data_IF_927006429622
#
_entry.id   IF_927006429622
#
_cell.length_a   1.000
_cell.length_b   1.000
_cell.length_c   1.000
_cell.angle_alpha   90.00
_cell.angle_beta   90.00
_cell.angle_gamma   90.00
#
_symmetry.space_group_name_H-M   'P 1'
#
loop_
_entity.id
_entity.type
_entity.pdbx_description
1 polymer ?
#
# COMPACT_ATOMS: atom_id res chain seq x y z
N UNK A 1 -1.87 3.21 25.36
CA UNK A 1 -2.84 4.12 26.04
C UNK A 1 -2.64 3.75 27.62
N UNK A 2 -2.04 3.25 28.41
CA UNK A 2 -1.60 3.93 29.85
C UNK A 2 -0.60 4.58 29.85
N UNK A 3 0.10 5.35 28.63
CA UNK A 3 1.09 6.59 29.17
C UNK A 3 0.28 7.45 28.63
N UNK A 4 -0.68 7.51 27.35
CA UNK A 4 -1.19 8.87 27.34
C UNK A 4 -2.23 9.30 28.23
N UNK A 5 -2.85 7.84 29.06
CA UNK A 5 -3.77 8.56 30.62
C UNK A 5 -3.24 8.72 31.22
N UNK A 6 -1.57 8.22 31.47
CA UNK A 6 -0.85 9.06 32.61
C UNK A 6 -0.64 10.20 32.55
N UNK A 7 -0.34 10.82 31.16
CA UNK A 7 -0.08 12.01 31.14
C UNK A 7 -1.21 12.83 31.46
N UNK A 8 -2.15 12.59 31.00
CA UNK A 8 -3.70 13.46 31.03
C UNK A 8 -3.83 13.54 32.89
N UNK A 9 -3.63 12.06 33.44
CA UNK A 9 -3.98 12.23 35.18
C UNK A 9 -3.40 12.90 35.92
N UNK A 10 -1.74 12.73 35.00
CA UNK A 10 -0.44 13.85 36.11
C UNK A 10 -0.54 15.09 35.78
N UNK A 11 -2.01 15.79 35.30
CA UNK A 11 -2.21 17.21 35.64
C UNK A 11 -0.90 18.40 34.89
N UNK A 12 -0.25 17.44 34.26
CA UNK A 12 0.87 18.50 33.77
C UNK A 12 1.25 18.59 32.28
N UNK A 13 1.08 17.67 31.35
CA UNK A 13 1.82 17.22 30.75
C UNK A 13 0.88 16.44 29.59
N UNK A 14 0.33 17.61 28.49
CA UNK A 14 -0.58 17.22 27.46
C UNK A 14 0.53 16.62 26.41
N UNK A 15 -0.23 15.18 25.74
CA UNK A 15 0.42 14.94 24.89
C UNK A 15 0.36 15.78 23.66
N UNK A 16 1.89 15.50 23.00
CA UNK A 16 1.66 16.43 21.72
C UNK A 16 1.80 15.52 20.41
N UNK A 17 1.85 15.57 19.21
CA UNK A 17 1.82 14.78 18.42
C UNK A 17 2.24 13.56 18.29
N UNK A 18 3.48 14.05 18.62
CA UNK A 18 5.09 12.24 18.18
C UNK A 18 4.21 11.68 19.50
N UNK A 19 3.69 11.98 20.87
CA UNK A 19 2.91 10.34 21.62
C UNK A 19 1.74 10.09 20.86
N UNK A 20 1.12 10.68 20.34
CA UNK A 20 0.18 10.27 19.33
C UNK A 20 0.67 9.17 17.99
N UNK A 21 1.39 9.90 17.80
CA UNK A 21 1.81 9.46 16.25
C UNK A 21 2.34 8.20 16.78
N UNK A 22 3.42 7.53 18.08
CA UNK A 22 3.88 6.76 18.42
C UNK A 22 2.91 5.76 19.07
N UNK A 23 1.70 6.08 19.69
CA UNK A 23 0.72 4.81 20.00
C UNK A 23 -0.16 4.66 18.76
N UNK A 24 -0.45 5.47 17.91
CA UNK A 24 -1.06 5.10 16.91
C UNK A 24 -0.48 4.10 16.11
N UNK A 25 0.82 4.25 15.66
CA UNK A 25 1.74 3.39 14.87
C UNK A 25 1.80 2.27 16.22
N UNK A 26 1.79 2.10 17.28
CA UNK A 26 1.77 0.48 17.87
C UNK A 26 0.81 -0.18 17.85
N UNK A 27 -0.87 0.65 17.77
CA UNK A 27 -1.86 -0.11 17.71
C UNK A 27 -2.00 -0.53 15.80
N UNK A 28 -1.37 0.15 15.06
CA UNK A 28 -1.51 0.03 13.71
C UNK A 28 -0.77 -1.31 13.64
N UNK A 29 0.67 -1.17 13.59
CA UNK A 29 1.13 -2.55 13.86
C UNK A 29 0.73 -4.01 14.12
N UNK A 30 -0.07 -3.55 15.62
CA UNK A 30 -0.59 -4.85 16.02
C UNK A 30 -1.94 -5.19 15.59
N UNK A 31 -2.33 -4.47 13.96
CA UNK A 31 -3.70 -4.45 13.47
C UNK A 31 -4.54 -4.52 14.51
N UNK A 32 -4.72 -3.46 15.06
CA UNK A 32 -5.51 -2.81 15.79
C UNK A 32 -6.43 -1.63 15.03
N UNK A 33 -6.92 -1.39 13.99
CA UNK A 33 -7.85 -0.42 13.61
C UNK A 33 -8.91 0.42 14.25
N UNK A 34 -9.70 0.12 14.99
CA UNK A 34 -10.05 0.26 15.89
C UNK A 34 -9.78 1.71 16.99
N UNK A 35 -8.45 0.86 17.41
CA UNK A 35 -8.08 1.96 18.69
C UNK A 35 -7.00 2.80 18.49
N UNK A 36 -6.50 2.53 17.00
CA UNK A 36 -5.95 3.62 15.97
C UNK A 36 -6.52 4.80 15.63
N UNK A 37 -7.86 4.65 15.36
CA UNK A 37 -8.90 5.71 14.52
C UNK A 37 -9.02 6.29 15.79
N UNK A 38 -9.49 5.51 16.83
CA UNK A 38 -9.78 6.50 18.28
C UNK A 38 -8.69 7.35 18.75
N UNK A 39 -7.66 6.77 18.89
CA UNK A 39 -6.52 8.24 18.92
C UNK A 39 -6.87 9.03 18.06
N UNK A 40 -6.90 8.93 16.80
CA UNK A 40 -6.49 9.95 15.85
C UNK A 40 -8.08 11.01 15.87
N UNK A 41 -8.79 10.33 16.52
CA UNK A 41 -10.00 11.56 16.86
C UNK A 41 -9.63 12.02 18.02
N UNK A 42 -9.32 11.07 18.77
CA UNK A 42 -8.77 12.42 20.30
C UNK A 42 -7.58 13.60 19.78
N UNK A 43 -6.92 12.58 18.70
CA UNK A 43 -5.66 13.64 18.21
C UNK A 43 -6.45 15.09 17.75
N UNK A 44 -7.25 14.85 16.61
CA UNK A 44 -8.02 15.48 16.02
C UNK A 44 -9.01 17.04 16.87
N UNK A 45 -8.74 16.69 18.20
CA UNK A 45 -9.36 17.66 18.82
C UNK A 45 -8.54 18.22 20.25
N UNK A 46 -7.70 17.82 20.45
CA UNK A 46 -6.39 18.00 20.94
C UNK A 46 -5.16 18.95 20.59
N UNK A 47 -4.32 18.17 19.16
CA UNK A 47 -3.70 18.46 18.25
C UNK A 47 -4.35 18.18 16.90
N UNK A 48 -3.13 18.96 15.90
CA UNK A 48 -3.18 18.89 14.42
C UNK A 48 -2.50 17.41 14.03
N UNK A 49 -3.21 16.64 13.67
CA UNK A 49 -2.32 15.39 12.66
C UNK A 49 -2.29 15.66 11.45
N UNK A 50 -1.01 14.96 11.25
CA UNK A 50 -0.31 14.66 9.85
C UNK A 50 -0.85 14.11 8.86
N UNK A 51 -0.02 13.79 7.51
CA UNK A 51 -0.49 12.61 6.63
C UNK A 51 0.05 11.63 7.31
N UNK A 52 1.39 11.87 7.83
CA UNK A 52 1.81 10.35 8.27
C UNK A 52 0.68 9.93 9.36
N UNK A 53 -0.19 9.82 10.33
CA UNK A 53 -0.85 9.82 11.53
C UNK A 53 -1.71 9.31 10.86
N UNK A 54 -2.71 9.74 9.63
CA UNK A 54 -3.79 9.07 8.86
C UNK A 54 -3.21 7.90 7.79
N UNK A 55 -1.92 7.95 7.74
CA UNK A 55 -1.70 6.65 6.93
C UNK A 55 -1.35 5.66 7.74
N UNK A 56 -1.02 5.89 8.97
CA UNK A 56 -1.09 4.55 10.17
C UNK A 56 -2.47 4.11 10.52
N UNK A 57 -3.66 4.94 10.67
CA UNK A 57 -4.50 4.13 10.59
C UNK A 57 -4.84 3.53 9.56
N UNK A 58 -4.71 4.18 8.23
CA UNK A 58 -5.46 3.33 6.89
C UNK A 58 -4.14 2.40 6.50
N UNK A 59 -2.95 2.42 7.30
CA UNK A 59 -2.06 0.86 7.17
C UNK A 59 -2.99 -0.26 8.38
N UNK A 60 -3.65 0.35 9.95
CA UNK A 60 -4.02 -0.48 10.68
C UNK A 60 -4.94 -1.27 10.16
N UNK A 61 -5.56 -0.53 9.07
CA UNK A 61 -7.42 -0.95 8.61
C UNK A 61 -6.51 -2.09 7.87
N UNK A 62 -5.70 -1.84 6.71
CA UNK A 62 -4.91 -2.71 5.67
C UNK A 62 -4.52 -4.00 6.75
N UNK A 63 -3.75 -3.89 8.07
CA UNK A 63 -3.09 -4.56 8.34
C UNK A 63 -4.30 -5.90 9.67
N UNK A 64 -5.37 -5.37 10.07
CA UNK A 64 -5.79 -5.82 10.72
C UNK A 64 -7.14 -6.97 9.96
N UNK A 65 -7.18 -6.73 8.70
CA UNK A 65 -7.55 -8.29 7.77
C UNK A 65 -9.30 -8.67 8.23
N UNK A 66 -10.06 -7.21 8.96
CA UNK A 66 -11.26 -7.48 9.31
C UNK A 66 -12.18 -7.35 7.73
N UNK A 67 -13.47 -8.00 8.03
CA UNK A 67 -14.74 -7.53 7.41
C UNK A 67 -14.78 -5.97 7.36
N UNK A 68 -14.88 -5.50 5.81
CA UNK A 68 -15.02 -3.62 5.99
C UNK A 68 -13.35 -3.10 6.24
N UNK A 69 -12.84 -3.55 6.32
CA UNK A 69 -11.00 -2.94 6.30
C UNK A 69 -10.90 -2.32 4.97
N UNK A 70 -10.74 -2.45 4.00
CA UNK A 70 -11.11 -1.84 2.68
C UNK A 70 -11.95 -0.51 2.67
N UNK A 71 -13.43 -0.67 2.98
CA UNK A 71 -14.13 0.31 3.12
C UNK A 71 -13.42 1.21 4.28
N UNK A 72 -13.62 0.80 5.31
CA UNK A 72 -12.61 1.97 6.39
C UNK A 72 -11.37 2.42 5.97
N UNK A 73 -10.65 1.71 4.96
CA UNK A 73 -9.55 2.72 4.70
C UNK A 73 -9.52 3.32 3.00
N UNK A 74 -10.57 3.41 2.57
CA UNK A 74 -11.13 4.11 2.02
C UNK A 74 -12.01 5.51 2.53
N UNK A 75 -12.63 5.21 3.84
CA UNK A 75 -13.47 6.24 4.19
C UNK A 75 -12.38 7.10 5.05
N UNK A 76 -11.40 6.70 5.46
CA UNK A 76 -10.49 7.90 6.13
C UNK A 76 -9.99 8.22 4.97
N UNK A 77 -9.32 8.15 3.67
CA UNK A 77 -8.57 8.81 2.18
C UNK A 77 -9.69 9.74 2.10
N UNK A 78 -10.97 9.47 2.56
CA UNK A 78 -12.16 10.74 1.59
C UNK A 78 -12.32 11.73 3.09
N UNK A 79 -12.51 11.38 3.99
CA UNK A 79 -12.01 12.84 5.17
C UNK A 79 -10.59 13.40 4.39
N UNK A 80 -9.32 12.85 4.25
CA UNK A 80 -8.32 13.33 4.31
C UNK A 80 -8.93 14.77 2.67
N UNK A 81 -9.54 14.15 1.94
CA UNK A 81 -9.84 14.83 0.53
C UNK A 81 -10.88 15.37 0.87
N UNK A 82 -11.87 15.58 2.28
CA UNK A 82 -12.78 16.45 2.32
C UNK A 82 -12.60 18.20 2.35
N UNK A 83 -13.48 18.86 1.84
CA UNK A 83 -13.13 20.47 2.47
C UNK A 83 -12.71 20.57 3.89
N UNK A 84 -11.56 21.40 4.07
CA UNK A 84 -11.53 21.75 5.39
C UNK A 84 -10.84 20.59 6.29
N UNK A 85 -10.31 19.54 5.48
CA UNK A 85 -9.69 18.34 5.69
C UNK A 85 -7.88 19.03 6.46
N UNK A 86 -7.91 18.05 7.71
CA UNK A 86 -6.76 18.95 8.55
C UNK A 86 -5.47 18.37 7.92
N UNK A 87 -5.18 17.42 7.27
CA UNK A 87 -4.12 16.71 6.22
C UNK A 87 -4.47 16.65 4.61
N UNK A 88 -3.60 16.62 4.28
CA UNK A 88 -4.56 16.14 1.95
C UNK A 88 -3.48 14.57 2.40
N UNK A 89 -4.13 13.90 1.17
CA UNK A 89 -3.42 12.16 1.49
C UNK A 89 -2.04 12.89 0.28
N UNK A 90 -1.44 11.34 0.29
CA UNK A 90 -0.15 11.14 -0.03
C UNK A 90 -0.33 9.82 -0.94
N UNK A 91 0.81 9.74 -1.51
CA UNK A 91 0.90 8.45 -2.34
C UNK A 91 0.91 7.24 -1.61
N UNK A 92 1.81 7.46 -0.25
CA UNK A 92 1.73 6.23 0.86
C UNK A 92 0.33 5.94 1.42
N UNK A 93 -0.50 7.44 1.49
CA UNK A 93 -2.09 6.85 1.64
C UNK A 93 -2.77 6.17 0.95
N UNK A 94 -2.72 6.19 -0.68
CA UNK A 94 -3.68 5.70 -1.42
C UNK A 94 -2.42 4.19 -1.31
N UNK A 95 -1.58 3.91 -1.39
CA UNK A 95 -0.94 2.31 -1.27
C UNK A 95 -1.23 1.89 -0.33
N UNK A 96 -1.38 2.06 0.98
CA UNK A 96 -2.36 1.63 2.18
C UNK A 96 -3.62 1.27 2.07
N UNK A 97 -4.08 1.74 0.94
CA UNK A 97 -5.46 1.56 0.77
C UNK A 97 -6.20 0.17 -0.35
N UNK A 98 -4.90 0.59 -1.07
CA UNK A 98 -4.38 -0.29 -2.04
C UNK A 98 -4.29 -2.05 -1.65
N UNK A 99 -3.33 -1.86 -0.55
CA UNK A 99 -2.89 -2.70 0.24
C UNK A 99 -4.20 -3.95 1.13
N UNK A 100 -4.80 -2.66 1.61
CA UNK A 100 -5.90 -3.18 2.11
C UNK A 100 -6.61 -3.87 1.33
N UNK A 101 -7.76 -3.75 0.22
CA UNK A 101 -7.66 -4.53 -0.64
C UNK A 101 -7.86 -6.03 -0.84
N UNK A 102 -6.47 -5.74 -0.90
CA UNK A 102 -5.87 -7.29 -1.01
C UNK A 102 -5.96 -7.71 0.38
N UNK A 103 -5.85 -7.04 1.47
CA UNK A 103 -5.48 -8.24 2.92
C UNK A 103 -7.28 -8.10 3.59
N UNK A 104 -8.15 -7.85 2.75
CA UNK A 104 -9.63 -8.07 3.17
C UNK A 104 -9.75 -9.01 2.23
N UNK A 105 -9.68 -10.05 1.05
CA UNK A 105 -9.80 -10.64 0.47
C UNK A 105 -8.95 -12.53 1.52
N UNK A 106 -10.04 -12.69 2.22
CA UNK A 106 -9.26 -14.29 2.87
C UNK A 106 -10.20 -15.45 2.16
N UNK A 107 -9.56 -16.38 2.46
CA UNK A 107 -9.90 -17.37 2.02
C UNK A 107 -11.51 -18.05 1.61
N UNK A 108 -12.34 -17.25 2.00
CA UNK A 108 -13.91 -17.42 2.09
C UNK A 108 -14.80 -16.61 1.65
N UNK A 109 -13.92 -15.41 0.92
CA UNK A 109 -14.62 -13.62 0.31
C UNK A 109 -15.26 -14.56 -0.81
N UNK A 110 -16.21 -13.90 -1.35
CA UNK A 110 -16.85 -14.38 -2.48
C UNK A 110 -16.51 -13.79 -3.89
N UNK A 111 -16.60 -14.58 -4.98
CA UNK A 111 -16.56 -14.06 -6.32
C UNK A 111 -16.61 -12.30 -6.22
N UNK A 112 -18.18 -11.74 -5.98
CA UNK A 112 -18.63 -10.94 -5.95
C UNK A 112 -17.57 -9.36 -5.11
N UNK A 113 -17.54 -10.30 -4.12
CA UNK A 113 -16.93 -9.47 -3.31
C UNK A 113 -15.53 -8.99 -3.45
N UNK A 114 -14.74 -10.07 -4.17
CA UNK A 114 -13.49 -9.76 -4.34
C UNK A 114 -13.07 -8.73 -5.72
N UNK A 115 -14.41 -9.05 -6.33
CA UNK A 115 -14.48 -8.17 -7.62
C UNK A 115 -14.87 -6.83 -7.22
N UNK A 116 -15.14 -6.35 -6.31
CA UNK A 116 -16.04 -5.45 -5.38
C UNK A 116 -14.67 -4.76 -4.97
N UNK A 117 -13.49 -5.48 -4.27
CA UNK A 117 -12.25 -5.22 -3.56
C UNK A 117 -11.49 -4.70 -4.85
N UNK A 118 -11.62 -5.16 -6.19
CA UNK A 118 -10.89 -5.09 -6.92
C UNK A 118 -11.35 -3.99 -7.58
N UNK A 119 -12.36 -3.46 -8.12
CA UNK A 119 -13.20 -2.17 -9.01
C UNK A 119 -12.36 -1.03 -7.25
N UNK A 120 -12.81 -1.34 -6.27
CA UNK A 120 -12.25 -0.49 -5.39
C UNK A 120 -10.69 0.29 -5.39
N UNK A 121 -9.82 -0.88 -5.57
CA UNK A 121 -8.04 -0.97 -5.80
C UNK A 121 -8.02 0.24 -7.12
N UNK A 122 -8.73 -0.61 -8.14
CA UNK A 122 -8.80 0.34 -10.05
C UNK A 122 -9.23 1.89 -9.50
N UNK A 123 -10.49 1.91 -8.99
CA UNK A 123 -10.97 3.50 -8.33
C UNK A 123 -9.82 4.29 -7.96
N UNK A 124 -9.12 3.66 -6.98
CA UNK A 124 -7.78 4.14 -6.00
C UNK A 124 -6.97 4.35 -7.07
N UNK A 125 -6.53 3.60 -7.36
CA UNK A 125 -5.49 3.85 -8.42
C UNK A 125 -5.54 4.86 -9.32
N UNK A 126 -6.69 4.95 -10.10
CA UNK A 126 -7.04 6.41 -11.02
C UNK A 126 -7.10 7.41 -9.94
N UNK A 127 -8.10 7.77 -9.04
CA UNK A 127 -7.96 8.74 -7.99
C UNK A 127 -6.63 9.37 -8.04
N UNK A 128 -5.35 8.03 -8.08
CA UNK A 128 -4.21 9.13 -7.60
C UNK A 128 -3.97 9.87 -8.59
N UNK A 129 -3.67 8.75 -10.26
CA UNK A 129 -3.35 9.32 -11.42
C UNK A 129 -4.01 10.55 -11.86
N UNK A 130 -5.37 10.65 -11.17
CA UNK A 130 -5.68 12.04 -11.27
C UNK A 130 -5.70 12.85 -11.20
N UNK A 131 -4.99 12.95 -9.88
CA UNK A 131 -4.45 13.94 -9.03
C UNK A 131 -3.29 13.99 -8.82
N UNK A 132 -2.44 14.55 -9.53
CA UNK A 132 -0.84 14.62 -9.09
C UNK A 132 -0.39 15.66 -7.67
N UNK A 133 -1.48 16.13 -7.18
CA UNK A 133 -0.97 17.67 -6.04
C UNK A 133 -1.08 16.18 -4.99
N UNK A 134 -1.19 15.10 -5.02
CA UNK A 134 -1.11 13.90 -3.57
C UNK A 134 -0.11 13.24 -4.06
N UNK A 135 0.96 13.37 -4.80
CA UNK A 135 1.61 12.42 -5.96
C UNK A 135 1.14 11.80 -7.20
N UNK A 136 2.33 11.00 -7.09
CA UNK A 136 2.15 10.11 -8.50
C UNK A 136 2.28 8.58 -8.31
N UNK A 137 1.53 7.49 -8.52
CA UNK A 137 2.17 6.40 -8.58
C UNK A 137 3.84 5.72 -8.57
N UNK A 138 4.01 5.37 -7.33
CA UNK A 138 4.90 4.81 -7.62
C UNK A 138 5.49 3.24 -7.44
N UNK A 139 6.55 2.88 -7.16
CA UNK A 139 6.98 1.28 -7.25
C UNK A 139 6.41 0.83 -6.39
N UNK A 140 5.99 1.32 -5.31
CA UNK A 140 5.11 0.09 -4.46
C UNK A 140 3.23 0.49 -4.90
N UNK A 141 3.05 1.37 -5.26
CA UNK A 141 2.21 1.42 -6.31
C UNK A 141 1.24 0.62 -6.98
N UNK A 142 2.17 0.14 -8.04
CA UNK A 142 2.34 -1.09 -8.50
C UNK A 142 2.68 -2.45 -8.30
N UNK A 143 3.51 -2.57 -7.63
CA UNK A 143 3.93 -4.04 -6.97
C UNK A 143 1.89 -3.94 -6.03
N UNK A 144 1.30 -2.94 -5.32
CA UNK A 144 0.21 -3.44 -5.17
C UNK A 144 -0.59 -3.57 -6.00
N UNK A 145 -0.85 -3.04 -7.30
CA UNK A 145 -1.97 -3.15 -8.00
C UNK A 145 -2.01 -4.76 -8.57
N UNK A 146 -0.36 -4.44 -8.90
CA UNK A 146 -0.05 -6.28 -9.61
C UNK A 146 -0.39 -8.10 -8.83
N UNK A 147 -0.52 -7.53 -6.76
CA UNK A 147 -0.84 -8.21 -5.98
C UNK A 147 -2.45 -8.14 -6.53
N UNK A 148 -3.49 -7.07 -6.25
CA UNK A 148 -4.51 -7.16 -6.32
C UNK A 148 -4.86 -7.72 -7.51
N UNK A 149 -4.50 -8.00 -8.48
CA UNK A 149 -5.05 -8.80 -9.89
C UNK A 149 -4.58 -10.12 -9.75
N UNK A 150 -3.50 -10.67 -9.18
CA UNK A 150 -3.15 -11.90 -9.06
C UNK A 150 -4.48 -12.65 -7.29
N UNK A 151 -4.51 -11.25 -6.51
CA UNK A 151 -5.06 -12.12 -5.16
C UNK A 151 -7.10 -11.67 -5.89
N UNK A 152 -7.35 -10.73 -6.35
CA UNK A 152 -9.14 -10.57 -6.44
C UNK A 152 -9.51 -10.82 -7.87
N UNK A 153 -8.51 -11.62 -8.67
CA UNK A 153 -8.91 -11.64 -10.11
C UNK A 153 -9.10 -13.31 -10.17
N UNK A 154 -9.72 -14.05 -10.60
CA UNK A 154 -9.42 -15.38 -10.85
C UNK A 154 -8.67 -15.97 -12.00
N UNK A 155 -7.79 -16.61 -11.66
CA UNK A 155 -7.22 -17.39 -12.99
C UNK A 155 -7.58 -17.07 -14.48
N UNK A 156 -6.88 -16.57 -14.96
CA UNK A 156 -7.58 -16.37 -16.52
C UNK A 156 -6.99 -15.07 -17.26
N UNK A 157 -7.19 -15.00 -18.52
CA UNK A 157 -7.32 -13.98 -19.25
C UNK A 157 -7.15 -12.58 -19.19
N UNK A 158 -8.54 -12.07 -18.55
CA UNK A 158 -8.79 -11.10 -17.73
C UNK A 158 -7.88 -10.23 -16.70
N UNK A 159 -7.09 -11.57 -15.95
CA UNK A 159 -6.34 -11.49 -14.76
C UNK A 159 -5.07 -11.65 -15.72
N UNK A 160 -4.20 -11.89 -16.38
CA UNK A 160 -3.32 -11.82 -17.56
C UNK A 160 -3.00 -10.47 -18.35
N UNK A 161 -3.79 -10.36 -18.79
CA UNK A 161 -4.52 -8.88 -19.22
C UNK A 161 -4.14 -7.35 -18.44
N UNK A 162 -4.84 -7.17 -17.17
CA UNK A 162 -4.52 -6.82 -16.17
C UNK A 162 -3.01 -6.71 -15.59
N UNK A 163 -2.64 -7.91 -15.06
CA UNK A 163 -1.02 -8.01 -14.69
C UNK A 163 -0.29 -7.07 -15.88
N UNK A 164 -0.24 -7.69 -17.05
CA UNK A 164 0.33 -6.63 -18.11
C UNK A 164 0.51 -5.69 -18.15
N UNK A 165 -0.97 -4.94 -18.18
CA UNK A 165 -1.14 -3.56 -17.93
C UNK A 165 -0.35 -2.99 -17.06
N UNK A 166 -0.74 -3.64 -16.17
CA UNK A 166 0.09 -2.23 -15.12
C UNK A 166 1.62 -3.25 -14.61
N UNK A 167 2.35 -4.30 -15.15
CA UNK A 167 3.57 -4.23 -15.20
C UNK A 167 4.32 -3.58 -16.61
N UNK A 168 4.01 -3.62 -17.36
CA UNK A 168 4.01 -2.73 -18.59
C UNK A 168 4.54 -1.31 -18.29
N UNK A 169 3.03 -0.44 -17.50
CA UNK A 169 3.01 0.48 -17.47
C UNK A 169 3.81 1.19 -15.92
N UNK A 170 4.27 0.21 -15.05
CA UNK A 170 5.49 -0.24 -13.89
C UNK A 170 6.36 0.19 -14.34
N UNK A 171 7.22 -0.85 -15.83
CA UNK A 171 8.46 -0.77 -16.70
C UNK A 171 8.70 0.61 -17.33
N UNK A 172 7.31 1.13 -18.10
CA UNK A 172 7.59 2.23 -19.14
C UNK A 172 7.62 3.52 -18.02
N UNK A 173 7.82 3.60 -16.69
CA UNK A 173 8.16 4.62 -15.34
C UNK A 173 9.44 4.45 -15.10
N UNK A 174 9.97 3.31 -15.56
CA UNK A 174 11.44 2.66 -14.66
C UNK A 174 10.85 2.33 -13.16
N UNK A 175 9.78 1.88 -12.72
CA UNK A 175 9.27 1.76 -11.36
C UNK A 175 9.79 0.12 -11.38
N UNK A 176 9.90 -0.54 -11.90
CA UNK A 176 9.98 -2.20 -11.56
C UNK A 176 11.41 -2.43 -10.86
N UNK A 177 10.64 -3.37 -9.56
CA UNK A 177 11.62 -3.81 -8.45
C UNK A 177 11.63 -5.34 -8.23
N UNK A 178 12.07 -5.87 -7.27
CA UNK A 178 12.29 -7.10 -6.63
C UNK A 178 10.62 -7.28 -6.37
N UNK A 179 9.98 -6.54 -5.73
CA UNK A 179 8.66 -6.81 -4.97
C UNK A 179 7.55 -7.40 -6.27
N UNK A 180 7.38 -6.23 -6.87
CA UNK A 180 6.85 -6.19 -8.38
C UNK A 180 7.24 -7.29 -9.24
N UNK A 181 8.32 -7.81 -9.38
CA UNK A 181 8.83 -8.99 -10.05
C UNK A 181 8.54 -10.28 -9.50
N UNK A 182 8.68 -10.34 -8.36
CA UNK A 182 8.14 -11.68 -7.45
C UNK A 182 6.68 -11.87 -7.34
N UNK A 183 5.93 -11.30 -7.04
CA UNK A 183 4.45 -10.80 -7.35
C UNK A 183 3.91 -11.28 -8.79
N UNK A 184 4.44 -11.19 -9.93
CA UNK A 184 4.18 -11.40 -11.10
C UNK A 184 4.45 -13.01 -11.79
N UNK A 185 6.12 -13.27 -10.69
CA UNK A 185 6.06 -14.76 -10.75
C UNK A 185 5.80 -15.50 -10.02
N UNK A 186 4.30 -15.68 -9.22
CA UNK A 186 3.29 -16.23 -8.65
C UNK A 186 2.53 -16.64 -9.84
N UNK A 187 2.30 -16.37 -11.38
CA UNK A 187 1.55 -16.45 -11.92
C UNK A 187 2.29 -17.52 -12.84
N UNK A 188 3.19 -18.36 -12.39
CA UNK A 188 3.75 -19.72 -13.19
C UNK A 188 4.13 -19.10 -14.60
N UNK A 189 3.80 -19.86 -15.23
CA UNK A 189 4.43 -20.05 -17.08
C UNK A 189 3.53 -19.12 -17.50
N UNK A 190 2.48 -18.37 -17.26
CA UNK A 190 1.43 -17.21 -17.66
C UNK A 190 2.87 -16.11 -17.07
N UNK A 191 3.61 -16.35 -16.35
CA UNK A 191 4.86 -15.22 -15.89
C UNK A 191 5.13 -14.83 -17.45
N UNK A 192 5.92 -15.54 -18.39
CA UNK A 192 6.44 -15.40 -19.31
C UNK A 192 6.38 -14.41 -20.30
N UNK A 193 5.00 -14.75 -20.86
CA UNK A 193 3.97 -13.82 -21.21
C UNK A 193 4.46 -12.41 -20.78
N UNK A 194 4.02 -12.19 -19.63
CA UNK A 194 4.87 -10.62 -18.95
C UNK A 194 5.68 -10.25 -19.14
N UNK A 195 6.55 -11.52 -18.78
CA UNK A 195 8.10 -10.65 -18.39
C UNK A 195 9.05 -10.30 -19.99
N UNK A 196 8.59 -11.03 -20.21
CA UNK A 196 9.10 -11.41 -22.33
C UNK A 196 10.64 -12.08 -22.64
N UNK A 197 10.47 -13.34 -21.38
CA UNK A 197 11.45 -13.85 -21.48
C UNK A 197 11.41 -14.99 -22.22
N UNK A 198 12.34 -16.05 -23.17
CA UNK A 198 12.07 -17.07 -23.48
C UNK A 198 13.34 -17.98 -23.29
N UNK A 199 13.01 -18.96 -22.45
CA UNK A 199 13.89 -19.46 -21.63
C UNK A 199 13.98 -19.34 -20.39
N UNK A 200 14.80 -20.20 -19.62
CA UNK A 200 15.55 -20.15 -18.37
C UNK A 200 14.37 -20.28 -16.85
N UNK A 201 15.09 -20.10 -15.83
CA UNK A 201 14.29 -20.39 -14.53
C UNK A 201 14.04 -19.05 -13.98
N UNK A 202 12.40 -18.86 -14.06
CA UNK A 202 11.65 -17.99 -14.22
C UNK A 202 11.65 -17.78 -11.95
N UNK A 203 12.34 -18.49 -11.66
CA UNK A 203 12.82 -18.10 -9.81
C UNK A 203 13.97 -18.03 -9.92
N UNK A 204 14.98 -17.86 -10.58
CA UNK A 204 16.06 -17.58 -10.55
C UNK A 204 16.10 -16.01 -10.91
N UNK A 205 14.95 -15.61 -12.05
CA UNK A 205 15.06 -14.41 -12.66
C UNK A 205 15.24 -13.03 -11.94
N UNK A 206 16.39 -12.01 -12.11
CA UNK A 206 16.25 -11.01 -10.93
C UNK A 206 16.16 -9.85 -11.56
N UNK A 207 15.09 -8.72 -11.25
CA UNK A 207 15.29 -7.42 -12.11
C UNK A 207 16.76 -6.84 -12.63
N UNK A 208 17.52 -7.23 -12.30
CA UNK A 208 19.33 -6.89 -12.84
C UNK A 208 19.62 -7.34 -14.05
N UNK A 209 18.73 -8.71 -14.00
CA UNK A 209 18.31 -9.18 -15.55
C UNK A 209 17.54 -8.87 -16.75
N UNK A 210 16.79 -7.79 -16.43
CA UNK A 210 15.85 -7.25 -17.23
C UNK A 210 16.30 -5.88 -17.65
N UNK A 211 15.80 -5.28 -18.60
CA UNK A 211 15.82 -3.87 -18.84
C UNK A 211 16.27 -2.60 -18.09
N UNK A 212 17.45 -2.19 -17.73
CA UNK A 212 17.82 -1.34 -17.47
C UNK A 212 16.77 0.14 -16.71
N UNK A 213 16.26 -0.06 -18.41
CA UNK A 213 15.34 1.08 -18.41
C UNK A 213 13.61 0.79 -17.25
N UNK A 214 13.46 -0.44 -17.71
CA UNK A 214 12.13 -0.60 -16.18
C UNK A 214 12.55 -0.63 -14.78
N UNK A 215 13.68 -0.17 -14.68
CA UNK A 215 14.05 -0.03 -13.02
C UNK A 215 15.35 1.47 -12.17
N UNK A 216 14.90 1.87 -13.27
CA UNK A 216 15.90 3.47 -13.46
C UNK A 216 14.91 4.44 -12.17
N UNK A 217 14.00 4.60 -12.20
CA UNK A 217 13.30 5.20 -11.36
C UNK A 217 12.92 4.68 -10.20
N UNK A 218 13.05 3.22 -9.83
CA UNK A 218 12.65 2.45 -8.48
C UNK A 218 14.15 3.06 -7.82
N UNK A 219 13.57 3.44 -6.62
CA UNK A 219 14.06 4.28 -5.78
C UNK A 219 14.80 2.64 -4.58
N UNK A 220 15.61 2.19 -5.59
CA UNK A 220 16.60 1.21 -4.99
C UNK A 220 17.96 1.90 -4.52
N UNK A 221 17.81 1.77 -3.64
CA UNK A 221 19.39 2.00 -2.92
C UNK A 221 20.10 0.40 -2.68
N UNK A 222 20.53 0.27 -3.47
CA UNK A 222 20.86 -1.58 -3.77
C UNK A 222 21.74 -1.61 -2.64
N UNK A 223 22.32 -2.40 -2.42
CA UNK A 223 23.22 -2.90 -0.94
C UNK A 223 24.87 -2.34 -1.31
N UNK A 224 25.30 -1.76 -0.66
CA UNK A 224 26.54 -1.16 -0.68
C UNK A 224 27.30 -2.11 -1.14
N UNK A 225 28.21 -1.76 -2.53
CA UNK A 225 29.32 -2.21 -2.98
C UNK A 225 29.91 -2.76 -1.78
N UNK A 226 30.00 -3.66 -1.42
CA UNK A 226 31.54 -3.98 -0.72
C UNK A 226 32.03 -5.65 -1.10
N UNK A 227 32.14 -5.15 -2.17
CA UNK A 227 33.00 -6.28 -2.53
C UNK A 227 34.13 -5.69 -3.59
N UNK A 228 34.40 -4.60 -3.04
CA UNK A 228 35.88 -4.48 -3.65
C UNK A 228 36.62 -4.14 -2.35
N UNK A 229 37.22 -5.10 -1.91
CA UNK A 229 38.09 -5.00 -0.78
C UNK A 229 38.20 -6.57 0.21
N UNK A 230 38.87 -7.38 -0.69
CA UNK A 230 39.82 -8.16 -0.47
C UNK A 230 40.82 -8.60 -1.70
#
# INVERSE_FOLDING_TARGET
QRVLEGMEEGGNVRPNAVCFDGAIGAWARAGRPEEAEALLRKMEQTARPRAKTYNMVVNAWAVGRGRGAAENARRVLAEMRAPGALARPTAATFNSVLKACCAAAADDTSAEERAALFRTAVDTYVDLESHPGFGRPDSITYSSMLNACIVLLPSGRRRNDMVKFYFDECCRRGLLNNVSLRIVKKMGEDARHVLKTDGGGLEELAVEDLPKSWSCNSNWSGPSDNRKLR
#
